data_IF_905433959457
#
_entry.id   IF_905433959457
#
_cell.length_a   1.000
_cell.length_b   1.000
_cell.length_c   1.000
_cell.angle_alpha   90.00
_cell.angle_beta   90.00
_cell.angle_gamma   90.00
#
_symmetry.space_group_name_H-M   'P 1'
#
loop_
_entity.id
_entity.type
_entity.pdbx_description
1 polymer ?
#
# COMPACT_ATOMS: atom_id res chain seq x y z
N UNK A 1 -17.09 -12.04 19.54
CA UNK A 1 -16.80 -12.16 17.91
C UNK A 1 -15.45 -11.23 17.46
N UNK A 2 -14.35 -12.11 18.21
CA UNK A 2 -13.04 -12.08 17.79
C UNK A 2 -12.67 -11.66 16.08
N UNK A 3 -12.39 -10.16 15.87
CA UNK A 3 -11.79 -10.51 14.26
C UNK A 3 -10.23 -10.92 14.13
N UNK A 4 -9.98 -11.78 13.99
CA UNK A 4 -8.93 -12.83 13.92
C UNK A 4 -8.57 -11.88 12.58
N UNK A 5 -7.54 -10.67 12.58
CA UNK A 5 -6.67 -9.97 11.58
C UNK A 5 -6.02 -11.32 11.15
N UNK A 6 -5.77 -11.25 9.84
CA UNK A 6 -5.30 -12.53 9.48
C UNK A 6 -3.49 -12.05 9.75
N UNK A 7 -2.61 -12.13 10.04
CA UNK A 7 -1.30 -11.73 10.37
C UNK A 7 0.04 -12.71 9.54
N UNK A 8 -0.81 -12.55 7.95
CA UNK A 8 -0.41 -13.02 7.12
C UNK A 8 -0.16 -12.35 5.42
N UNK A 9 0.43 -11.28 6.01
CA UNK A 9 1.61 -10.57 4.65
C UNK A 9 2.60 -11.00 4.29
N UNK A 10 2.67 -12.26 3.59
CA UNK A 10 3.56 -13.06 2.86
C UNK A 10 4.70 -11.92 2.02
N UNK A 11 4.97 -10.56 3.04
CA UNK A 11 6.08 -9.69 2.33
C UNK A 11 7.15 -9.85 3.26
N UNK A 12 8.83 -9.68 2.62
CA UNK A 12 9.93 -10.30 3.54
C UNK A 12 9.89 -9.18 4.71
N UNK A 13 8.71 -8.89 5.10
CA UNK A 13 8.56 -7.60 6.26
C UNK A 13 7.68 -7.80 7.41
N UNK A 14 7.62 -8.15 8.96
CA UNK A 14 6.80 -7.69 9.60
C UNK A 14 6.75 -6.46 9.86
N UNK A 15 5.39 -6.23 10.31
CA UNK A 15 4.96 -5.07 10.71
C UNK A 15 4.43 -5.28 12.04
N UNK A 16 4.78 -4.79 12.73
CA UNK A 16 4.74 -4.42 14.86
C UNK A 16 3.00 -4.37 13.98
N UNK A 17 2.35 -4.23 15.28
CA UNK A 17 0.85 -4.14 14.77
C UNK A 17 0.04 -3.00 15.47
N UNK A 18 0.46 -2.12 15.88
CA UNK A 18 0.48 -0.62 16.17
C UNK A 18 1.02 0.10 15.03
N UNK A 19 2.24 -0.57 14.88
CA UNK A 19 3.28 0.40 13.50
C UNK A 19 1.67 -0.05 12.35
N UNK A 20 1.36 -1.09 11.97
CA UNK A 20 0.46 -1.38 10.63
C UNK A 20 -0.80 -0.30 10.62
N UNK A 21 -1.25 -0.26 12.21
CA UNK A 21 -2.70 0.44 12.33
C UNK A 21 -2.36 2.01 12.28
N UNK A 22 -0.90 2.77 12.90
CA UNK A 22 -1.26 4.01 12.46
C UNK A 22 -0.62 3.85 10.89
N UNK A 23 0.16 3.52 10.20
CA UNK A 23 0.18 3.31 8.82
C UNK A 23 -1.06 3.60 7.95
N UNK A 24 -1.79 2.55 8.26
CA UNK A 24 -3.18 1.87 7.69
C UNK A 24 -4.37 3.58 7.94
N UNK A 25 -4.11 4.00 9.15
CA UNK A 25 -5.04 5.68 9.52
C UNK A 25 -4.45 6.54 8.56
N UNK A 26 -3.17 6.66 8.34
CA UNK A 26 -2.24 7.54 7.66
C UNK A 26 -3.23 7.18 6.59
N UNK A 27 -2.88 5.94 5.42
CA UNK A 27 -3.30 5.97 4.55
C UNK A 27 -4.46 5.72 4.18
N UNK A 28 -5.41 5.72 5.17
CA UNK A 28 -7.09 6.05 4.29
C UNK A 28 -7.64 7.72 5.26
N UNK A 29 -6.81 8.27 5.90
CA UNK A 29 -7.10 9.53 5.62
C UNK A 29 -7.55 10.31 5.11
N UNK A 30 -8.59 10.76 4.92
CA UNK A 30 -8.96 11.71 4.22
C UNK A 30 -8.41 12.73 3.26
N UNK A 31 -7.46 13.41 4.15
CA UNK A 31 -7.01 14.68 3.70
C UNK A 31 -5.75 13.83 2.75
N UNK A 32 -5.12 12.51 2.69
CA UNK A 32 -4.30 11.77 2.21
C UNK A 32 -4.85 11.42 0.82
N UNK A 33 -5.89 10.55 0.86
CA UNK A 33 -6.78 10.46 -0.34
C UNK A 33 -7.32 11.64 -1.39
N UNK A 34 -7.41 13.32 -0.80
CA UNK A 34 -7.37 14.01 -1.31
C UNK A 34 -6.48 15.05 -2.15
N UNK A 35 -5.13 14.63 -1.55
CA UNK A 35 -4.42 15.24 -2.09
C UNK A 35 -3.81 13.69 -3.09
N UNK A 36 -3.90 12.77 -2.92
CA UNK A 36 -3.90 11.52 -4.47
C UNK A 36 -4.74 11.88 -5.36
N UNK A 37 -5.85 12.26 -5.60
CA UNK A 37 -7.09 12.25 -6.08
C UNK A 37 -6.66 13.55 -6.63
N UNK A 38 -6.28 14.53 -6.02
CA UNK A 38 -5.97 15.97 -6.47
C UNK A 38 -5.13 16.07 -8.01
N UNK A 39 -4.09 14.96 -7.60
CA UNK A 39 -2.69 14.47 -8.52
C UNK A 39 -3.50 13.77 -9.47
N UNK A 40 -4.42 12.52 -9.76
CA UNK A 40 -5.17 12.07 -10.33
C UNK A 40 -6.44 12.06 -11.16
N UNK A 41 -6.55 11.86 -11.87
CA UNK A 41 -7.89 11.94 -12.77
C UNK A 41 -8.80 11.22 -12.19
N UNK A 42 -9.01 10.61 -11.03
CA UNK A 42 -9.72 9.80 -10.51
C UNK A 42 -10.82 10.14 -9.20
N UNK A 43 -12.26 10.61 -9.14
CA UNK A 43 -12.63 11.02 -8.08
C UNK A 43 -12.68 10.46 -7.19
N UNK A 44 -12.81 9.08 -6.83
CA UNK A 44 -12.61 8.22 -5.31
C UNK A 44 -11.33 7.33 -5.53
N UNK A 45 -10.98 6.93 -4.40
CA UNK A 45 -9.94 5.83 -4.13
C UNK A 45 -9.91 5.09 -2.82
N UNK A 46 -10.24 3.89 -2.65
CA UNK A 46 -9.99 3.15 -1.15
C UNK A 46 -8.95 2.45 -1.56
N UNK A 47 -8.61 2.54 -0.14
CA UNK A 47 -7.36 2.15 0.18
C UNK A 47 -7.60 0.30 0.77
N UNK A 48 -7.06 -0.26 -0.11
CA UNK A 48 -7.28 -1.66 -0.11
C UNK A 48 -7.16 -2.15 1.46
N UNK A 49 -6.09 -1.93 1.82
CA UNK A 49 -5.14 -2.51 2.79
C UNK A 49 -3.79 -3.52 2.99
N UNK A 50 -3.64 -3.02 1.48
CA UNK A 50 -2.91 -3.94 0.88
C UNK A 50 -1.30 -3.07 0.58
N UNK A 51 -0.40 -3.34 1.39
CA UNK A 51 0.76 -3.28 1.13
C UNK A 51 1.79 -3.82 0.66
N UNK A 52 3.09 -3.74 0.41
CA UNK A 52 3.86 -4.60 -0.04
C UNK A 52 5.20 -3.49 -0.03
N UNK A 53 6.27 -4.55 -0.11
CA UNK A 53 7.86 -3.87 -0.93
C UNK A 53 8.18 -4.03 -2.04
N UNK A 54 8.25 -2.87 -2.48
CA UNK A 54 9.24 -3.00 -3.84
C UNK A 54 10.64 -3.68 -4.25
N UNK A 55 10.44 -4.96 -4.84
CA UNK A 55 11.78 -5.36 -5.18
C UNK A 55 12.34 -5.44 -6.12
N UNK A 56 13.76 -5.43 -6.18
CA UNK A 56 15.00 -4.88 -7.20
C UNK A 56 14.50 -5.74 -8.50
N UNK A 57 14.78 -4.86 -9.34
CA UNK A 57 14.59 -5.63 -11.00
C UNK A 57 15.46 -7.22 -10.95
N UNK A 58 14.75 -8.07 -11.67
CA UNK A 58 15.17 -9.69 -11.87
C UNK A 58 15.00 -9.88 -13.16
N UNK A 59 15.73 -10.72 -13.29
CA UNK A 59 14.93 -11.28 -14.38
C UNK A 59 13.75 -12.55 -14.26
N UNK A 60 13.52 -12.57 -12.80
CA UNK A 60 12.40 -13.13 -12.34
C UNK A 60 11.39 -11.92 -11.89
N UNK A 61 11.19 -11.23 -12.06
CA UNK A 61 10.91 -9.81 -11.76
C UNK A 61 10.76 -8.87 -12.26
N UNK A 62 10.78 -8.89 -13.74
CA UNK A 62 10.86 -7.21 -14.08
C UNK A 62 10.22 -5.99 -14.38
N UNK A 63 9.11 -6.19 -13.60
CA UNK A 63 8.12 -5.32 -12.96
C UNK A 63 8.19 -4.44 -11.59
N UNK A 64 9.24 -5.22 -10.68
CA UNK A 64 10.09 -4.94 -9.49
C UNK A 64 8.75 -5.23 -8.56
N UNK A 65 8.22 -5.98 -8.90
CA UNK A 65 6.90 -6.39 -7.81
C UNK A 65 6.79 -7.85 -7.87
N UNK A 66 6.28 -8.57 -6.87
CA UNK A 66 5.72 -9.88 -6.44
C UNK A 66 5.09 -10.34 -7.35
N UNK A 67 4.86 -11.33 -7.70
CA UNK A 67 3.90 -11.82 -8.76
C UNK A 67 2.62 -11.73 -8.37
N UNK A 68 2.31 -11.87 -6.94
CA UNK A 68 1.14 -11.57 -6.65
C UNK A 68 0.48 -10.25 -6.74
N UNK A 69 0.95 -9.11 -6.66
CA UNK A 69 0.41 -7.45 -7.17
C UNK A 69 0.77 -7.22 -8.49
N UNK A 70 1.35 -8.13 -9.38
CA UNK A 70 1.52 -7.52 -10.81
C UNK A 70 0.24 -7.52 -11.41
N UNK A 71 -0.90 -7.89 -10.59
CA UNK A 71 -2.22 -8.05 -11.36
C UNK A 71 -2.81 -6.58 -10.81
N UNK A 72 -2.07 -6.03 -10.20
CA UNK A 72 -2.82 -4.99 -9.74
C UNK A 72 -2.33 -3.60 -9.92
N UNK A 73 -1.08 -3.95 -11.12
CA UNK A 73 -0.32 -2.96 -11.72
C UNK A 73 -1.07 -3.39 -13.13
N UNK A 74 -1.42 -4.58 -13.80
CA UNK A 74 -2.11 -4.49 -14.61
C UNK A 74 -3.56 -3.94 -14.58
N UNK A 75 -3.93 -3.96 -13.58
CA UNK A 75 -5.67 -3.47 -14.01
C UNK A 75 -5.92 -2.59 -13.78
N UNK A 76 -6.69 -1.59 -14.50
CA UNK A 76 -7.03 -0.18 -14.71
C UNK A 76 -7.59 0.55 -13.41
N UNK A 77 -8.11 -0.76 -12.59
CA UNK A 77 -9.29 -0.33 -11.41
C UNK A 77 -8.59 -0.71 -10.28
N UNK A 78 -7.15 -0.64 -10.35
CA UNK A 78 -6.34 -0.27 -8.94
C UNK A 78 -5.13 0.57 -10.11
N UNK A 79 -4.91 1.31 -8.24
CA UNK A 79 -2.96 2.19 -8.43
C UNK A 79 -2.69 1.92 -7.31
N UNK A 80 -1.17 1.78 -7.53
CA UNK A 80 0.19 1.49 -6.77
C UNK A 80 0.72 2.75 -6.15
N UNK A 81 0.40 3.30 -4.91
CA UNK A 81 1.32 4.02 -4.61
C UNK A 81 2.43 4.00 -3.35
N UNK A 82 3.76 4.84 -3.82
CA UNK A 82 4.38 4.65 -2.74
C UNK A 82 3.88 5.51 -1.55
N UNK A 83 4.12 4.52 -0.44
CA UNK A 83 3.80 5.16 0.90
C UNK A 83 4.86 6.40 1.04
N UNK A 84 4.32 7.42 1.39
CA UNK A 84 5.47 8.47 2.02
C UNK A 84 5.99 8.75 3.27
N UNK A 85 7.59 8.56 2.73
CA UNK A 85 8.54 8.49 4.12
C UNK A 85 8.03 9.07 5.46
N UNK A 86 7.72 10.19 5.46
CA UNK A 86 7.03 10.87 6.24
C UNK A 86 6.01 9.88 7.37
N UNK A 87 4.76 8.87 6.99
CA UNK A 87 4.27 7.84 7.03
C UNK A 87 5.12 6.67 7.45
N UNK A 88 5.62 6.37 7.01
CA UNK A 88 6.53 5.44 7.55
C UNK A 88 7.39 5.56 9.00
N UNK A 89 8.08 7.22 9.27
CA UNK A 89 8.22 7.51 10.25
C UNK A 89 7.52 7.91 11.32
N UNK A 90 6.13 8.29 10.96
CA UNK A 90 4.82 8.21 11.82
C UNK A 90 4.52 7.04 12.40
N UNK A 91 4.74 5.92 11.96
CA UNK A 91 4.15 4.57 12.26
C UNK A 91 5.32 4.04 12.83
N UNK A 92 6.52 4.36 12.70
CA UNK A 92 8.19 3.85 13.24
C UNK A 92 8.20 2.83 12.24
N UNK A 93 8.25 2.80 11.37
CA UNK A 93 8.81 1.84 10.06
C UNK A 93 10.08 2.24 9.82
N UNK A 94 11.20 1.65 9.81
CA UNK A 94 12.33 2.04 9.82
C UNK A 94 13.23 1.25 8.71
N UNK A 95 12.46 -0.14 7.95
CA UNK A 95 12.89 -1.18 7.18
C UNK A 95 11.59 -1.85 7.34
N UNK A 96 11.04 -2.26 5.63
CA UNK A 96 11.09 -1.26 4.69
C UNK A 96 11.61 -0.21 4.78
N UNK A 97 12.75 0.28 3.67
CA UNK A 97 12.99 1.73 3.13
C UNK A 97 12.43 2.28 2.41
N UNK A 98 11.16 1.12 1.21
CA UNK A 98 10.26 1.57 0.68
C UNK A 98 8.80 0.69 0.84
N UNK A 99 7.76 1.35 1.15
CA UNK A 99 6.51 0.65 1.04
C UNK A 99 6.02 1.31 -0.49
N UNK A 100 4.92 0.52 -1.08
CA UNK A 100 3.33 0.43 -2.01
C UNK A 100 2.48 0.48 -1.22
N UNK A 101 1.49 0.64 -1.45
CA UNK A 101 0.02 1.03 -0.99
C UNK A 101 -0.63 0.76 -2.48
N UNK A 102 -1.45 -0.30 -2.09
CA UNK A 102 -2.50 -0.40 -3.49
C UNK A 102 -3.85 0.23 -3.00
N UNK A 103 -4.70 0.98 -3.90
CA UNK A 103 -5.84 1.57 -3.89
C UNK A 103 -6.36 1.35 -4.85
N UNK A 104 -8.06 1.00 -4.50
CA UNK A 104 -9.21 0.50 -6.18
C UNK A 104 -9.68 1.72 -6.30
N UNK A 105 -9.55 2.23 -7.48
CA UNK A 105 -10.36 2.91 -7.58
C UNK A 105 -12.13 2.74 -8.22
N UNK A 106 -12.74 4.03 -7.56
CA UNK A 106 -14.13 3.46 -7.23
C UNK A 106 -14.65 4.55 -8.07
N UNK A 107 -15.35 4.39 -9.15
CA UNK A 107 -15.96 5.00 -10.00
C UNK A 107 -17.42 5.21 -10.01
N UNK A 108 -17.94 6.91 -9.11
CA UNK A 108 -19.30 6.51 -9.35
C UNK A 108 -19.85 6.67 -10.52
#
# INVERSE_FOLDING_TARGET
MGIKIIESFESSFTLEQNAQQMLFKLLTSENFIQQITSQLPYEKLEFTELIFQPIPYSKETPKGMAKEFEQYHESSDYIIINVPPNFMFKAKIFQPSHLCAIYKITRD
#
